data_IF_627027876623
#
_entry.id   IF_627027876623
#
_cell.length_a   1.000
_cell.length_b   1.000
_cell.length_c   1.000
_cell.angle_alpha   90.00
_cell.angle_beta   90.00
_cell.angle_gamma   90.00
#
_symmetry.space_group_name_H-M   'P 1'
#
loop_
_entity.id
_entity.type
_entity.pdbx_description
1 polymer ?
#
# COMPACT_ATOMS: atom_id res chain seq x y z
N UNK A 1 -20.68 -16.10 -23.19
CA UNK A 1 -21.94 -17.14 -24.10
C UNK A 1 -21.19 -18.67 -24.50
N UNK A 2 -20.05 -18.20 -25.29
CA UNK A 2 -19.46 -19.72 -25.82
C UNK A 2 -19.53 -20.50 -25.15
N UNK A 3 -18.51 -20.53 -23.88
CA UNK A 3 -17.85 -21.00 -22.60
C UNK A 3 -18.51 -21.58 -21.96
N UNK A 4 -20.02 -20.95 -21.83
CA UNK A 4 -21.07 -21.63 -20.78
C UNK A 4 -21.91 -22.34 -21.40
N UNK A 5 -22.11 -22.31 -23.10
CA UNK A 5 -23.15 -23.15 -23.65
C UNK A 5 -22.09 -24.48 -23.98
N UNK A 6 -20.87 -24.17 -24.62
CA UNK A 6 -19.78 -25.69 -24.45
C UNK A 6 -19.56 -26.36 -23.36
N UNK A 7 -19.37 -25.96 -22.77
CA UNK A 7 -19.52 -26.31 -20.86
C UNK A 7 -20.73 -27.40 -20.41
N UNK A 8 -22.01 -26.83 -20.81
CA UNK A 8 -23.50 -27.54 -21.00
C UNK A 8 -23.37 -28.91 -22.20
N UNK A 9 -22.87 -28.78 -23.23
CA UNK A 9 -22.65 -29.89 -24.25
C UNK A 9 -21.19 -30.73 -23.73
N UNK A 10 -20.43 -30.06 -23.33
CA UNK A 10 -19.57 -31.20 -22.85
C UNK A 10 -20.40 -32.05 -21.19
N UNK A 11 -20.82 -31.19 -20.24
CA UNK A 11 -21.10 -31.90 -19.62
C UNK A 11 -22.13 -33.40 -20.27
N UNK A 12 -23.61 -33.02 -20.88
CA UNK A 12 -24.44 -33.94 -21.84
C UNK A 12 -22.87 -35.09 -21.78
N UNK A 13 -22.08 -34.80 -22.73
CA UNK A 13 -21.38 -36.05 -23.39
C UNK A 13 -20.56 -37.03 -22.29
N UNK A 14 -19.94 -36.56 -21.13
CA UNK A 14 -20.13 -36.58 -20.36
C UNK A 14 -20.89 -37.83 -19.50
N UNK A 15 -22.23 -37.53 -19.89
CA UNK A 15 -23.45 -39.04 -19.21
C UNK A 15 -23.16 -40.02 -19.98
N UNK A 16 -22.95 -39.83 -20.98
CA UNK A 16 -22.78 -40.77 -21.97
C UNK A 16 -21.68 -41.60 -22.41
N UNK A 17 -20.71 -40.34 -21.59
CA UNK A 17 -19.06 -41.43 -22.08
C UNK A 17 -18.37 -40.73 -20.48
N UNK A 18 -18.74 -41.73 -19.32
CA UNK A 18 -18.08 -40.92 -18.24
C UNK A 18 -16.38 -41.00 -18.15
N UNK A 19 -16.17 -41.46 -18.62
CA UNK A 19 -14.58 -41.82 -18.43
C UNK A 19 -13.47 -41.23 -19.70
N UNK A 20 -14.53 -40.47 -20.67
CA UNK A 20 -13.85 -39.84 -22.00
C UNK A 20 -12.95 -38.57 -21.45
N UNK A 21 -11.14 -39.10 -21.52
CA UNK A 21 -10.39 -37.98 -21.20
C UNK A 21 -10.41 -36.41 -22.08
N UNK A 22 -11.13 -36.77 -23.61
CA UNK A 22 -11.07 -35.74 -23.83
C UNK A 22 -12.25 -35.18 -23.47
N UNK A 23 -13.21 -35.27 -23.07
CA UNK A 23 -14.49 -34.76 -22.67
C UNK A 23 -14.21 -33.94 -21.27
N UNK A 24 -13.49 -34.35 -20.47
CA UNK A 24 -13.38 -34.40 -19.07
C UNK A 24 -12.22 -32.89 -19.45
N UNK A 25 -10.87 -33.22 -20.25
CA UNK A 25 -10.05 -32.11 -20.70
C UNK A 25 -11.04 -30.61 -21.39
N UNK A 26 -11.49 -31.08 -22.07
CA UNK A 26 -12.40 -29.47 -23.31
C UNK A 26 -13.47 -29.01 -21.80
N UNK A 27 -14.45 -29.62 -20.71
CA UNK A 27 -15.14 -29.60 -19.73
C UNK A 27 -14.50 -28.62 -18.76
N UNK A 28 -13.06 -28.94 -18.58
CA UNK A 28 -12.15 -28.33 -17.49
C UNK A 28 -11.76 -27.21 -18.09
N UNK A 29 -11.49 -27.15 -19.48
CA UNK A 29 -11.22 -26.23 -20.20
C UNK A 29 -12.20 -25.04 -20.28
N UNK A 30 -13.66 -25.22 -20.60
CA UNK A 30 -14.57 -24.18 -20.24
C UNK A 30 -14.76 -23.97 -18.66
N UNK A 31 -14.46 -24.75 -17.78
CA UNK A 31 -14.60 -24.16 -16.56
C UNK A 31 -13.28 -23.21 -16.23
N UNK A 32 -12.29 -23.25 -16.41
CA UNK A 32 -10.93 -22.27 -16.22
C UNK A 32 -11.60 -21.33 -16.77
N UNK A 33 -12.18 -21.34 -18.20
CA UNK A 33 -12.45 -20.08 -18.41
C UNK A 33 -13.89 -19.03 -17.90
N UNK A 34 -14.74 -19.67 -17.17
CA UNK A 34 -15.87 -19.42 -16.61
C UNK A 34 -15.37 -19.27 -14.95
N UNK A 35 -13.94 -19.23 -14.79
CA UNK A 35 -13.64 -18.97 -13.47
C UNK A 35 -14.00 -20.01 -12.20
N UNK A 36 -14.99 -21.17 -12.89
CA UNK A 36 -14.80 -22.13 -12.03
C UNK A 36 -13.53 -22.97 -12.33
N UNK A 37 -12.53 -22.89 -11.17
CA UNK A 37 -11.19 -23.39 -11.20
C UNK A 37 -11.26 -24.83 -9.75
N UNK A 38 -12.03 -24.96 -9.01
CA UNK A 38 -12.55 -25.80 -8.59
C UNK A 38 -12.59 -27.18 -9.34
N UNK A 39 -13.76 -26.88 -10.25
CA UNK A 39 -13.75 -27.79 -11.21
C UNK A 39 -13.07 -28.22 -12.53
N UNK A 40 -12.58 -26.70 -12.65
CA UNK A 40 -11.53 -27.03 -13.44
C UNK A 40 -10.52 -28.01 -13.50
N UNK A 41 -9.49 -27.70 -12.26
CA UNK A 41 -8.63 -29.03 -11.01
C UNK A 41 -8.85 -30.31 -11.38
N UNK A 42 -10.07 -30.56 -10.61
CA UNK A 42 -11.23 -31.81 -10.58
C UNK A 42 -10.54 -32.46 -12.15
N UNK A 43 -11.29 -31.93 -12.86
CA UNK A 43 -11.60 -32.48 -14.24
C UNK A 43 -10.31 -32.87 -14.89
N UNK A 44 -9.80 -31.98 -15.01
CA UNK A 44 -8.15 -31.69 -15.26
C UNK A 44 -7.20 -32.72 -14.58
N UNK A 45 -7.44 -33.26 -13.06
CA UNK A 45 -6.77 -34.19 -13.04
C UNK A 45 -7.27 -35.72 -13.46
N UNK A 46 -8.56 -35.40 -13.51
CA UNK A 46 -9.14 -37.05 -13.97
C UNK A 46 -8.99 -37.58 -16.34
N UNK A 47 -8.79 -36.24 -16.22
CA UNK A 47 -8.62 -36.44 -18.06
C UNK A 47 -7.06 -37.53 -18.18
N UNK A 48 -6.55 -37.50 -17.10
CA UNK A 48 -5.40 -38.09 -17.18
C UNK A 48 -4.07 -37.65 -17.94
N UNK A 49 -2.95 -38.05 -18.60
CA UNK A 49 -1.71 -37.43 -19.24
C UNK A 49 -1.91 -37.53 -20.67
N UNK A 50 -3.06 -37.97 -21.41
CA UNK A 50 -3.21 -37.64 -22.59
C UNK A 50 -3.17 -36.37 -23.33
N UNK A 51 -3.52 -35.69 -22.79
CA UNK A 51 -3.73 -34.07 -23.23
C UNK A 51 -1.90 -33.17 -21.92
N UNK A 52 -1.01 -32.98 -22.72
CA UNK A 52 0.05 -32.57 -21.78
C UNK A 52 -0.30 -31.40 -21.52
N UNK A 53 -0.90 -29.90 -22.46
CA UNK A 53 -1.62 -28.77 -22.07
C UNK A 53 -2.32 -28.74 -21.21
N UNK A 54 -2.79 -29.63 -20.23
CA UNK A 54 -3.83 -29.44 -19.09
C UNK A 54 -2.78 -28.91 -17.43
N UNK A 55 -1.35 -29.17 -18.06
CA UNK A 55 -0.71 -28.99 -17.25
C UNK A 55 -0.05 -27.60 -17.17
N UNK A 56 -0.14 -26.65 -17.85
CA UNK A 56 -0.15 -25.76 -18.74
C UNK A 56 -1.29 -24.50 -17.73
N UNK A 57 -2.49 -25.14 -18.17
CA UNK A 57 -3.40 -24.71 -17.58
C UNK A 57 -3.60 -24.88 -16.20
N UNK A 58 -3.40 -25.86 -15.37
CA UNK A 58 -3.12 -25.82 -14.27
C UNK A 58 -2.29 -25.09 -13.55
N UNK A 59 -1.36 -24.92 -13.99
CA UNK A 59 -0.16 -24.24 -13.84
C UNK A 59 -1.19 -22.55 -13.62
N UNK A 60 -1.34 -22.18 -14.42
CA UNK A 60 -2.44 -20.51 -14.51
C UNK A 60 -3.85 -20.75 -13.58
N UNK A 61 -4.00 -22.16 -13.28
CA UNK A 61 -5.26 -21.78 -12.67
C UNK A 61 -4.25 -21.88 -11.39
N UNK A 62 -3.67 -22.64 -10.61
CA UNK A 62 -2.95 -22.62 -9.45
C UNK A 62 -2.21 -20.68 -9.04
N UNK A 63 -1.38 -20.18 -10.42
CA UNK A 63 -1.16 -18.79 -9.96
C UNK A 63 -2.30 -18.26 -9.60
N UNK A 64 -3.54 -18.24 -9.87
CA UNK A 64 -5.06 -17.77 -9.84
C UNK A 64 -5.28 -17.59 -8.11
N UNK A 65 -5.03 -18.97 -7.85
CA UNK A 65 -5.40 -19.65 -6.46
C UNK A 65 -4.03 -19.37 -5.57
N UNK A 66 -2.98 -18.62 -5.62
CA UNK A 66 -2.31 -18.30 -4.89
C UNK A 66 -1.41 -19.55 -4.34
N UNK A 67 -1.52 -20.61 -5.12
CA UNK A 67 -0.97 -22.20 -4.94
C UNK A 67 0.18 -22.12 -5.32
N UNK A 68 1.38 -21.31 -5.51
CA UNK A 68 2.37 -21.08 -6.26
C UNK A 68 3.33 -22.74 -6.30
N UNK A 69 3.48 -23.42 -5.18
CA UNK A 69 4.22 -24.34 -5.26
C UNK A 69 3.61 -25.66 -6.44
N UNK A 70 2.17 -25.43 -6.26
CA UNK A 70 1.01 -26.57 -7.37
C UNK A 70 1.76 -25.70 -8.56
N UNK A 71 1.46 -24.63 -8.69
CA UNK A 71 1.70 -23.58 -9.88
C UNK A 71 3.08 -24.01 -10.42
N UNK A 72 4.20 -24.18 -10.05
CA UNK A 72 5.86 -24.48 -10.54
C UNK A 72 5.60 -25.86 -10.76
N UNK A 73 5.09 -26.79 -9.58
CA UNK A 73 5.30 -28.33 -10.07
C UNK A 73 4.29 -28.83 -11.45
N UNK A 74 3.26 -27.92 -11.57
CA UNK A 74 2.27 -28.28 -13.01
C UNK A 74 3.15 -27.48 -14.36
N UNK A 75 3.77 -26.46 -14.29
CA UNK A 75 4.27 -25.89 -15.22
C UNK A 75 5.88 -26.85 -15.46
N UNK A 76 6.38 -27.37 -14.72
CA UNK A 76 7.59 -28.30 -14.83
C UNK A 76 7.26 -29.43 -15.58
N UNK A 77 5.54 -29.89 -15.20
CA UNK A 77 5.39 -31.12 -15.80
C UNK A 77 5.14 -31.23 -17.23
N UNK A 78 4.53 -30.16 -17.49
CA UNK A 78 4.30 -29.32 -18.57
C UNK A 78 5.97 -29.54 -19.97
N UNK A 79 6.57 -28.84 -19.28
CA UNK A 79 8.08 -28.88 -20.00
C UNK A 79 8.41 -30.49 -20.03
N UNK A 80 8.09 -31.23 -19.10
CA UNK A 80 8.91 -32.34 -19.34
C UNK A 80 8.05 -33.06 -20.34
N UNK A 81 7.08 -32.94 -20.50
CA UNK A 81 6.39 -33.54 -21.66
C UNK A 81 6.38 -32.72 -22.96
N UNK A 82 6.97 -31.72 -23.13
CA UNK A 82 7.22 -31.30 -24.43
C UNK A 82 8.56 -31.80 -24.47
N UNK A 83 8.54 -31.36 -26.32
CA UNK A 83 9.47 -32.16 -27.15
C UNK A 83 11.00 -30.98 -27.19
N UNK A 84 11.77 -31.44 -26.94
CA UNK A 84 12.83 -30.48 -27.55
C UNK A 84 13.31 -30.43 -28.68
N UNK A 85 13.46 -29.04 -29.61
CA UNK A 85 13.41 -27.78 -29.02
C UNK A 85 12.06 -27.29 -29.19
N UNK A 86 11.23 -26.54 -28.50
CA UNK A 86 10.33 -26.21 -28.30
C UNK A 86 10.12 -24.72 -27.92
N UNK A 87 9.49 -23.80 -28.99
CA UNK A 87 9.00 -22.50 -28.45
C UNK A 87 8.61 -22.13 -27.24
N UNK A 88 7.74 -22.87 -26.85
CA UNK A 88 6.89 -22.42 -24.98
C UNK A 88 7.70 -22.65 -24.28
N UNK A 89 9.27 -23.16 -24.46
CA UNK A 89 10.00 -23.11 -23.29
C UNK A 89 10.67 -21.92 -22.70
N UNK A 90 10.36 -21.12 -23.60
CA UNK A 90 10.96 -19.51 -22.76
C UNK A 90 10.00 -19.36 -22.13
N UNK A 91 8.79 -19.01 -22.30
CA UNK A 91 7.55 -18.53 -21.72
C UNK A 91 7.40 -19.46 -20.40
N UNK A 92 7.25 -20.91 -20.64
CA UNK A 92 6.64 -21.65 -19.62
C UNK A 92 8.06 -21.48 -18.07
N UNK A 93 9.59 -20.73 -18.57
CA UNK A 93 10.48 -20.95 -17.76
C UNK A 93 9.94 -19.31 -17.11
N UNK A 94 9.35 -18.58 -17.86
CA UNK A 94 8.67 -17.28 -17.33
C UNK A 94 7.86 -17.51 -16.09
N UNK A 95 6.71 -18.11 -16.42
CA UNK A 95 5.88 -18.68 -15.80
C UNK A 95 6.46 -19.31 -13.84
N UNK A 96 7.32 -20.21 -14.56
CA UNK A 96 7.99 -21.07 -13.12
C UNK A 96 8.93 -19.40 -12.07
N UNK A 97 9.40 -18.65 -12.88
CA UNK A 97 10.21 -17.67 -12.25
C UNK A 97 9.58 -16.26 -11.77
N UNK A 98 8.22 -16.38 -12.29
CA UNK A 98 7.17 -15.66 -11.38
C UNK A 98 6.79 -16.54 -10.36
N UNK A 99 6.32 -17.32 -10.98
CA UNK A 99 5.74 -18.40 -9.53
C UNK A 99 6.22 -18.36 -8.11
N UNK A 100 8.11 -18.69 -8.53
CA UNK A 100 9.04 -18.55 -7.74
C UNK A 100 9.29 -17.58 -6.97
N UNK A 101 8.60 -16.33 -7.86
CA UNK A 101 9.08 -14.59 -7.03
C UNK A 101 8.30 -15.03 -6.27
N UNK A 102 6.67 -14.93 -6.63
CA UNK A 102 5.43 -14.77 -5.84
C UNK A 102 5.49 -15.79 -4.46
N UNK A 103 6.29 -16.92 -4.62
CA UNK A 103 6.20 -17.80 -3.28
C UNK A 103 7.13 -17.14 -2.29
N UNK A 104 8.11 -16.61 -2.95
CA UNK A 104 9.64 -16.33 -2.09
C UNK A 104 8.45 -14.84 -1.39
N UNK A 105 7.81 -14.16 -1.95
CA UNK A 105 7.06 -12.96 -1.26
C UNK A 105 6.43 -13.33 -0.29
N UNK A 106 4.96 -14.53 -0.57
CA UNK A 106 4.09 -14.87 0.07
C UNK A 106 5.18 -15.52 1.47
N UNK A 107 5.89 -15.59 1.27
CA UNK A 107 6.99 -16.03 2.67
C UNK A 107 7.20 -15.04 3.69
N UNK A 108 6.99 -13.71 3.26
CA UNK A 108 7.25 -12.74 4.14
C UNK A 108 6.25 -11.58 4.04
N UNK A 109 4.90 -11.97 4.23
CA UNK A 109 3.92 -11.16 4.28
C UNK A 109 3.55 -10.61 5.31
N UNK A 110 4.35 -9.01 5.31
CA UNK A 110 3.97 -7.91 6.28
C UNK A 110 3.13 -7.53 6.88
N UNK A 111 3.00 -7.66 8.32
CA UNK A 111 1.96 -7.35 9.10
C UNK A 111 1.76 -5.71 8.79
N UNK A 112 0.53 -5.53 8.32
CA UNK A 112 0.18 -4.24 8.01
C UNK A 112 -1.08 -3.83 9.18
N UNK A 113 -1.14 -2.69 9.61
CA UNK A 113 -2.26 -2.28 10.39
C UNK A 113 -2.91 -1.53 9.46
N UNK A 114 -4.09 -1.44 8.26
CA UNK A 114 -5.29 -0.87 7.54
C UNK A 114 -5.92 -0.18 8.69
N UNK A 115 -6.12 1.19 8.40
CA UNK A 115 -7.04 2.07 8.98
C UNK A 115 -8.28 2.19 8.16
N UNK A 116 -8.21 2.35 6.94
CA UNK A 116 -9.19 2.95 5.99
C UNK A 116 -8.78 2.83 4.39
N UNK A 117 -9.68 2.58 3.71
CA UNK A 117 -9.46 2.29 2.40
C UNK A 117 -11.01 2.88 1.45
N UNK A 118 -10.19 3.97 0.14
CA UNK A 118 -11.28 4.51 0.09
C UNK A 118 -10.78 4.53 -1.85
N UNK A 119 -11.79 4.03 -2.76
CA UNK A 119 -11.77 3.92 -4.08
C UNK A 119 -12.05 5.47 -4.57
N UNK A 120 -10.97 5.89 -5.68
CA UNK A 120 -11.20 7.10 -6.02
C UNK A 120 -10.35 6.90 -7.47
N UNK A 121 -10.95 8.27 -8.56
CA UNK A 121 -10.28 8.10 -9.51
C UNK A 121 -8.56 8.59 -9.58
N UNK A 122 -7.96 7.87 -10.58
CA UNK A 122 -6.27 7.91 -10.35
C UNK A 122 -5.99 9.57 -10.13
N UNK A 123 -6.53 10.34 -11.20
CA UNK A 123 -6.31 11.63 -10.83
C UNK A 123 -6.57 12.34 -9.78
N UNK A 124 -7.10 11.67 -8.58
CA UNK A 124 -7.71 12.41 -7.81
C UNK A 124 -7.56 11.72 -6.41
N UNK A 125 -6.22 10.53 -6.50
CA UNK A 125 -5.99 10.07 -5.51
C UNK A 125 -5.51 10.65 -4.52
N UNK A 126 -4.29 11.95 -4.59
CA UNK A 126 -4.22 12.99 -3.76
C UNK A 126 -5.13 13.35 -2.45
N UNK A 127 -6.26 13.85 -3.16
CA UNK A 127 -7.58 14.36 -2.58
C UNK A 127 -8.11 13.55 -1.28
N UNK A 128 -7.55 12.34 -0.95
CA UNK A 128 -7.97 11.15 0.27
C UNK A 128 -6.72 10.91 0.81
N UNK A 129 -5.77 11.91 0.48
CA UNK A 129 -4.22 11.46 1.37
C UNK A 129 -4.23 13.21 1.97
N UNK A 130 -4.71 13.39 3.52
CA UNK A 130 -4.40 14.67 4.09
C UNK A 130 -3.11 14.57 4.71
N UNK A 131 -2.19 15.22 4.06
CA UNK A 131 -1.00 15.01 4.73
C UNK A 131 -0.49 16.59 5.80
N UNK A 132 0.49 16.00 6.68
CA UNK A 132 1.49 17.74 7.17
C UNK A 132 2.18 17.99 6.44
N UNK A 133 2.35 19.61 6.60
CA UNK A 133 3.30 20.25 6.03
C UNK A 133 4.83 19.83 5.68
N UNK A 134 5.00 18.72 7.00
CA UNK A 134 5.87 18.01 7.15
C UNK A 134 6.36 17.07 6.31
N UNK A 135 5.84 16.55 5.70
CA UNK A 135 5.83 15.55 4.54
C UNK A 135 6.15 16.06 3.17
N UNK A 136 6.21 17.59 3.19
CA UNK A 136 6.28 18.33 2.07
C UNK A 136 5.17 17.91 1.12
N UNK A 137 5.23 18.76 -0.19
CA UNK A 137 4.20 18.85 -0.86
C UNK A 137 3.77 17.95 -2.03
N UNK A 138 3.28 17.26 -2.11
CA UNK A 138 2.75 16.39 -3.38
C UNK A 138 2.23 16.96 -4.47
N UNK A 139 1.88 17.10 -5.88
CA UNK A 139 1.06 16.71 -6.51
C UNK A 139 1.02 16.23 -7.64
N UNK A 140 -0.33 15.38 -8.44
CA UNK A 140 -0.29 13.73 -9.11
C UNK A 140 -0.75 14.53 -10.36
N UNK A 141 -0.10 13.81 -11.60
CA UNK A 141 -0.36 14.18 -13.30
C UNK A 141 -1.56 13.02 -13.14
N UNK A 142 -2.14 13.76 -14.28
CA UNK A 142 -2.94 12.86 -15.30
C UNK A 142 -3.21 10.80 -15.33
N UNK A 143 -1.54 10.91 -15.40
CA UNK A 143 -1.45 9.15 -15.44
C UNK A 143 -1.30 8.39 -14.07
N UNK A 144 -1.37 9.56 -13.37
CA UNK A 144 -1.25 9.00 -11.39
C UNK A 144 -0.25 8.80 -10.91
N UNK A 145 0.98 10.04 -11.23
CA UNK A 145 2.33 9.58 -11.29
C UNK A 145 2.66 11.03 -9.86
N UNK A 146 3.07 11.37 -9.07
CA UNK A 146 3.25 12.03 -7.86
C UNK A 146 4.94 13.02 -8.34
N UNK A 147 4.61 14.39 -8.45
CA UNK A 147 5.93 14.96 -8.12
C UNK A 147 5.87 15.29 -6.28
N UNK A 148 7.20 15.10 -5.98
CA UNK A 148 7.89 15.77 -4.59
C UNK A 148 8.42 16.84 -4.33
N UNK A 149 8.11 17.93 -3.60
CA UNK A 149 8.76 18.69 -2.88
C UNK A 149 8.95 18.48 -1.21
N UNK A 150 10.58 18.68 -1.45
CA UNK A 150 10.57 18.75 0.40
C UNK A 150 9.90 20.00 1.34
N UNK A 151 9.80 19.48 2.42
CA UNK A 151 9.20 20.77 3.55
C UNK A 151 9.60 22.00 3.50
N UNK A 152 10.92 22.44 2.91
CA UNK A 152 11.98 23.61 2.58
C UNK A 152 11.71 24.12 1.54
N UNK A 153 10.77 23.66 0.47
CA UNK A 153 10.66 23.88 -0.86
C UNK A 153 12.00 24.19 -1.96
N UNK A 154 13.09 23.64 -1.26
CA UNK A 154 14.73 23.90 -1.50
C UNK A 154 14.86 22.25 -2.69
N UNK A 155 14.29 21.38 -2.71
CA UNK A 155 14.49 19.99 -3.57
C UNK A 155 13.25 19.72 -4.00
N UNK A 156 13.37 19.20 -4.87
CA UNK A 156 12.01 18.57 -5.95
C UNK A 156 12.28 17.29 -6.36
N UNK A 157 11.78 15.86 -7.03
CA UNK A 157 11.98 14.96 -7.69
C UNK A 157 10.56 14.81 -7.80
N UNK A 158 10.67 14.37 -9.78
CA UNK A 158 10.01 13.57 -10.09
C UNK A 158 9.81 12.62 -11.43
N UNK A 159 8.91 12.25 -11.79
CA UNK A 159 8.99 11.34 -13.42
C UNK A 159 9.34 12.14 -14.43
N UNK A 160 10.30 12.14 -15.22
CA UNK A 160 10.51 12.83 -16.38
C UNK A 160 10.84 11.68 -17.43
N UNK A 161 10.12 11.96 -18.91
CA UNK A 161 10.31 11.08 -19.69
C UNK A 161 11.29 11.60 -20.54
N UNK A 162 12.25 10.30 -20.83
CA UNK A 162 13.83 10.45 -21.50
C UNK A 162 14.20 9.17 -22.29
N UNK A 163 13.93 9.71 -23.56
CA UNK A 163 14.31 8.68 -24.49
C UNK A 163 13.26 7.96 -24.48
N UNK A 164 13.24 6.68 -24.10
CA UNK A 164 12.30 5.23 -24.05
C UNK A 164 11.85 5.23 -22.94
N UNK A 165 12.57 5.65 -21.79
CA UNK A 165 12.23 5.71 -20.37
C UNK A 165 11.48 6.65 -19.89
N UNK A 166 11.16 6.26 -18.63
CA UNK A 166 10.49 7.20 -17.63
C UNK A 166 11.22 7.25 -16.21
N UNK A 167 12.05 8.14 -15.86
CA UNK A 167 12.97 8.33 -14.94
C UNK A 167 12.84 9.37 -13.92
N UNK A 168 13.13 8.95 -12.63
CA UNK A 168 13.14 9.89 -11.17
C UNK A 168 14.68 10.51 -12.01
N UNK A 169 14.03 11.73 -12.06
CA UNK A 169 14.75 13.47 -11.73
C UNK A 169 14.69 13.93 -10.36
N UNK A 170 15.68 14.70 -10.14
CA UNK A 170 15.43 15.63 -9.29
C UNK A 170 16.38 17.71 -9.70
N UNK A 171 15.75 18.23 -9.26
CA UNK A 171 16.10 19.58 -8.70
C UNK A 171 16.40 20.24 -7.62
N UNK A 172 17.57 20.71 -7.59
CA UNK A 172 17.79 22.14 -6.21
C UNK A 172 17.41 23.36 -6.45
N UNK A 173 17.06 24.17 -5.42
CA UNK A 173 16.46 25.59 -5.38
C UNK A 173 17.77 26.00 -5.15
N UNK A 174 18.41 27.08 -6.66
CA UNK A 174 19.29 28.22 -6.13
C UNK A 174 19.02 29.41 -5.81
N UNK A 175 19.43 30.16 -5.03
CA UNK A 175 18.47 31.47 -4.71
C UNK A 175 17.15 31.95 -5.25
N UNK A 176 17.28 32.61 -7.07
CA UNK A 176 15.88 32.81 -7.14
C UNK A 176 15.42 31.69 -8.55
N UNK A 177 15.92 30.49 -8.71
CA UNK A 177 15.99 29.47 -9.77
C UNK A 177 16.20 28.22 -9.23
N UNK A 178 15.57 27.06 -9.93
CA UNK A 178 15.82 25.96 -9.82
C UNK A 178 16.90 25.26 -10.99
N UNK A 179 17.93 24.19 -10.06
CA UNK A 179 18.99 24.12 -10.92
C UNK A 179 18.32 23.13 -12.19
N UNK A 180 19.01 23.02 -13.24
CA UNK A 180 19.07 22.18 -13.96
C UNK A 180 18.51 20.80 -13.47
N UNK A 181 17.25 19.77 -14.10
CA UNK A 181 17.11 18.63 -13.77
C UNK A 181 18.28 17.81 -13.69
N UNK A 182 18.56 17.04 -12.66
CA UNK A 182 19.71 15.84 -12.69
C UNK A 182 18.98 14.54 -12.78
N UNK A 183 19.26 13.55 -13.73
CA UNK A 183 18.99 12.25 -13.20
C UNK A 183 19.29 11.28 -12.23
N UNK A 184 18.45 10.59 -11.73
CA UNK A 184 18.94 9.60 -10.32
C UNK A 184 19.42 8.97 -10.95
N UNK A 185 20.35 8.02 -10.21
CA UNK A 185 21.43 7.47 -10.65
C UNK A 185 21.22 5.98 -11.27
N UNK A 186 21.43 5.68 -12.16
CA UNK A 186 20.97 4.21 -12.76
C UNK A 186 20.49 3.20 -12.03
N UNK A 187 21.04 3.29 -10.81
CA UNK A 187 20.82 2.05 -9.51
C UNK A 187 19.13 2.37 -9.16
N UNK A 188 18.51 3.35 -8.93
CA UNK A 188 17.57 4.41 -8.93
C UNK A 188 16.59 3.58 -9.77
N UNK A 189 16.73 4.94 -11.29
CA UNK A 189 16.62 4.22 -12.81
C UNK A 189 16.76 3.13 -13.25
N UNK A 190 16.23 1.90 -12.24
CA UNK A 190 16.21 1.03 -12.76
C UNK A 190 16.06 0.16 -14.53
N UNK A 191 15.56 -0.73 -14.97
CA UNK A 191 14.71 -1.67 -16.09
C UNK A 191 13.49 -1.05 -15.86
N UNK A 192 12.98 -0.53 -17.14
CA UNK A 192 11.74 -0.09 -16.87
C UNK A 192 11.39 1.35 -16.75
N UNK A 193 9.95 1.70 -16.23
CA UNK A 193 9.39 3.37 -16.18
C UNK A 193 9.39 3.32 -14.34
N UNK A 194 10.28 4.60 -13.96
CA UNK A 194 9.78 5.48 -12.74
C UNK A 194 9.35 6.10 -12.69
N UNK A 195 8.23 5.97 -11.55
CA UNK A 195 7.31 7.11 -11.18
C UNK A 195 7.01 7.48 -9.52
N UNK A 196 6.59 8.26 -9.23
CA UNK A 196 6.16 8.50 -7.84
C UNK A 196 7.27 8.77 -6.74
N UNK A 197 8.13 9.61 -6.86
CA UNK A 197 9.06 9.76 -6.10
C UNK A 197 8.94 9.89 -4.69
N UNK A 198 9.04 9.79 -3.40
CA UNK A 198 8.53 10.45 -2.08
C UNK A 198 9.61 10.16 -1.48
N UNK A 199 10.16 11.20 -0.82
CA UNK A 199 11.30 11.51 0.42
C UNK A 199 10.96 11.75 1.97
N UNK A 200 11.09 10.91 2.40
CA UNK A 200 10.68 10.88 3.85
C UNK A 200 11.29 11.88 4.56
N UNK A 201 10.79 12.53 6.02
CA UNK A 201 11.51 13.79 6.20
C UNK A 201 13.19 13.74 7.16
N UNK A 202 13.33 12.77 6.69
CA UNK A 202 14.61 12.23 7.04
C UNK A 202 15.77 12.55 5.92
N UNK A 203 15.23 13.03 4.80
CA UNK A 203 15.70 13.22 3.65
C UNK A 203 16.32 12.29 2.68
N UNK A 204 16.77 11.08 3.39
CA UNK A 204 17.60 10.03 2.80
C UNK A 204 16.49 8.65 2.28
N UNK A 205 15.74 8.16 3.19
CA UNK A 205 14.73 7.22 2.22
C UNK A 205 13.81 7.67 1.83
N UNK A 206 13.97 7.03 0.22
CA UNK A 206 13.16 7.00 -1.21
C UNK A 206 12.01 6.10 -1.49
N UNK A 207 10.93 6.36 -1.34
CA UNK A 207 10.05 5.61 -2.03
C UNK A 207 9.99 6.11 -3.73
N UNK A 208 9.42 5.08 -4.19
CA UNK A 208 9.20 4.96 -5.57
C UNK A 208 8.35 3.81 -6.44
N UNK A 209 7.39 4.13 -7.33
CA UNK A 209 7.38 2.67 -7.92
C UNK A 209 7.83 2.60 -9.47
N UNK A 210 8.15 1.37 -9.85
CA UNK A 210 8.21 1.20 -11.12
C UNK A 210 8.43 -0.33 -11.36
N UNK A 211 7.93 -0.18 -12.63
CA UNK A 211 7.04 -1.55 -13.48
C UNK A 211 8.88 -2.44 -13.64
N UNK A 212 9.81 -2.40 -13.01
CA UNK A 212 10.82 -3.49 -13.68
C UNK A 212 10.60 -4.44 -13.44
N UNK A 213 11.08 -5.60 -14.41
CA UNK A 213 10.49 -7.06 -14.89
C UNK A 213 10.87 -7.83 -13.46
N UNK A 214 12.12 -7.06 -12.60
CA UNK A 214 11.70 -8.16 -10.98
C UNK A 214 10.79 -7.63 -10.29
N UNK A 215 9.59 -6.67 -10.43
CA UNK A 215 8.05 -6.49 -9.99
C UNK A 215 7.14 -7.88 -9.95
N UNK A 216 6.99 -7.85 -8.94
CA UNK A 216 5.60 -8.70 -9.12
C UNK A 216 4.36 -8.50 -9.75
N UNK A 217 3.69 -7.31 -9.93
CA UNK A 217 2.81 -6.87 -10.93
C UNK A 217 3.16 -6.09 -12.45
N UNK A 218 2.51 -4.59 -12.51
CA UNK A 218 3.30 -3.63 -13.20
C UNK A 218 3.83 -2.86 -12.58
N UNK A 219 3.66 -1.77 -12.03
CA UNK A 219 4.59 -0.63 -11.24
C UNK A 219 3.94 -1.47 -9.83
N UNK A 220 5.48 -1.48 -9.05
CA UNK A 220 5.63 -1.73 -7.93
C UNK A 220 6.38 -1.01 -7.13
N UNK A 221 5.90 -0.91 -5.39
CA UNK A 221 6.82 0.23 -5.02
C UNK A 221 7.82 -0.19 -4.16
N UNK A 222 8.83 0.30 -4.12
CA UNK A 222 10.20 0.16 -3.44
C UNK A 222 10.83 1.37 -2.87
N UNK A 223 11.89 0.78 -1.95
CA UNK A 223 12.17 1.59 -1.15
C UNK A 223 13.47 1.50 -1.34
N UNK A 224 14.28 2.93 -1.27
CA UNK A 224 16.04 2.47 -1.38
C UNK A 224 16.45 4.02 -0.39
N UNK A 225 17.41 3.82 0.14
CA UNK A 225 18.38 4.61 1.07
C UNK A 225 19.63 5.30 0.47
N UNK A 226 19.61 6.82 0.66
CA UNK A 226 20.67 7.67 0.18
C UNK A 226 21.71 7.59 1.50
N UNK A 227 22.76 7.19 0.75
CA UNK A 227 24.30 6.93 1.89
C UNK A 227 25.00 8.19 2.05
N UNK A 228 25.13 8.91 2.67
CA UNK A 228 25.89 10.55 2.32
C UNK A 228 27.24 10.05 3.08
N UNK A 229 27.64 9.15 3.28
CA UNK A 229 29.31 9.06 3.23
C UNK A 229 29.40 7.88 1.78
N UNK A 230 28.84 7.93 1.31
CA UNK A 230 29.72 7.03 -0.22
C UNK A 230 29.10 7.86 -1.15
N UNK A 231 27.31 8.88 -1.10
CA UNK A 231 27.41 9.58 -2.18
C UNK A 231 26.60 8.84 -2.99
N UNK A 232 25.87 7.69 -2.08
CA UNK A 232 25.05 6.71 -3.32
C UNK A 232 23.52 6.35 -2.62
N UNK A 233 23.44 5.83 -3.75
CA UNK A 233 21.48 5.44 -2.84
C UNK A 233 21.92 3.66 -2.69
N UNK A 234 21.77 2.80 -1.66
CA UNK A 234 21.44 1.45 -1.62
C UNK A 234 20.21 0.70 -2.52
N UNK A 235 21.00 0.10 -2.73
CA UNK A 235 19.95 -0.89 -4.44
C UNK A 235 18.27 -1.07 -3.45
N UNK A 236 17.70 -0.73 -4.12
CA UNK A 236 16.33 -0.66 -4.20
C UNK A 236 15.63 -2.32 -3.80
N UNK A 237 15.01 -2.04 -2.75
CA UNK A 237 14.09 -3.29 -1.92
C UNK A 237 12.51 -3.17 -2.14
N UNK A 238 12.32 -4.04 -3.19
CA UNK A 238 11.17 -4.22 -3.56
C UNK A 238 9.78 -4.52 -2.27
N UNK A 239 8.76 -3.65 -2.01
CA UNK A 239 8.05 -3.74 -0.67
C UNK A 239 7.60 -4.75 -0.58
N UNK A 240 6.92 -5.62 -1.31
CA UNK A 240 6.19 -6.97 -1.14
C UNK A 240 5.12 -7.04 -0.55
N UNK A 241 4.49 -8.04 -0.19
CA UNK A 241 3.13 -8.17 0.32
C UNK A 241 2.98 -7.61 1.49
N UNK A 242 1.55 -7.01 1.83
CA UNK A 242 0.84 -6.83 0.96
C UNK A 242 0.63 -5.74 0.27
N UNK A 243 1.78 -4.81 0.18
CA UNK A 243 2.14 -3.30 -0.19
C UNK A 243 1.40 -3.22 -1.67
N UNK A 244 2.87 -4.79 -2.80
CA UNK A 244 3.18 -4.88 -4.11
C UNK A 244 2.15 -5.86 -4.15
N UNK A 245 1.24 -5.71 -5.61
CA UNK A 245 0.66 -6.68 -5.98
C UNK A 245 0.79 -7.61 -7.78
N UNK A 246 0.10 -8.47 -7.99
CA UNK A 246 0.08 -8.72 -9.68
C UNK A 246 -0.92 -7.22 -10.32
N UNK A 247 -1.38 -6.05 -9.69
CA UNK A 247 -1.96 -5.20 -10.33
C UNK A 247 -1.07 -3.82 -10.53
N UNK A 248 -0.88 -2.49 -10.15
CA UNK A 248 -0.20 -1.36 -10.22
C UNK A 248 -0.13 -0.99 -8.88
N UNK A 249 1.14 -0.41 -8.26
CA UNK A 249 0.89 -0.04 -6.85
C UNK A 249 1.77 1.82 -7.35
N UNK A 250 0.88 2.85 -7.22
CA UNK A 250 0.95 4.18 -8.45
C UNK A 250 1.99 4.92 -7.13
N UNK A 251 1.71 4.41 -5.56
CA UNK A 251 2.97 5.67 -4.60
C UNK A 251 2.42 5.17 -3.24
N UNK A 252 3.62 5.14 -2.78
CA UNK A 252 4.09 5.79 -0.89
C UNK A 252 3.93 6.35 -0.73
N UNK A 253 3.29 7.07 0.37
CA UNK A 253 3.61 8.30 1.00
C UNK A 253 3.89 7.89 2.71
N UNK A 254 4.83 8.43 3.42
CA UNK A 254 4.26 8.83 4.99
C UNK A 254 4.55 9.67 5.43
N UNK A 255 3.50 10.25 6.41
CA UNK A 255 3.40 11.18 7.00
C UNK A 255 3.72 10.53 8.51
N UNK A 256 4.86 10.89 8.98
CA UNK A 256 5.78 11.00 10.00
C UNK A 256 5.29 11.38 11.70
N UNK A 257 4.48 12.79 11.02
CA UNK A 257 4.26 13.05 12.02
C UNK A 257 2.74 12.67 12.86
N UNK A 258 1.92 12.68 11.58
CA UNK A 258 0.46 12.09 11.99
C UNK A 258 0.32 10.04 12.14
N UNK A 259 1.49 9.69 11.89
CA UNK A 259 1.92 8.45 12.18
C UNK A 259 0.99 7.87 11.12
N UNK A 260 0.93 8.08 9.61
CA UNK A 260 -0.41 7.47 9.04
C UNK A 260 0.33 7.16 7.45
N UNK A 261 0.59 6.20 6.63
CA UNK A 261 0.87 6.47 5.48
C UNK A 261 -0.30 5.96 4.60
N UNK A 262 0.40 6.24 3.66
CA UNK A 262 -0.60 6.08 1.90
C UNK A 262 -0.01 5.22 1.51
N UNK A 263 -0.84 4.19 0.88
CA UNK A 263 -0.42 3.53 -0.58
C UNK A 263 -1.72 3.52 -1.52
N UNK A 264 -1.31 3.78 -2.76
CA UNK A 264 -2.36 3.58 -4.47
C UNK A 264 -2.16 2.55 -4.87
N UNK A 265 -3.11 1.58 -5.02
CA UNK A 265 -3.16 0.46 -6.16
C UNK A 265 -4.53 0.40 -7.01
N UNK A 266 -4.29 -0.11 -8.24
CA UNK A 266 -5.69 -0.48 -8.81
C UNK A 266 -6.14 -1.82 -8.94
N UNK A 267 -5.33 -2.69 -7.90
CA UNK A 267 -5.46 -4.20 -7.40
C UNK A 267 -7.64 -3.69 -6.71
N UNK A 268 -7.98 -4.62 -8.16
CA UNK A 268 -10.10 -4.95 -7.40
C UNK A 268 -10.25 -3.75 -7.81
N UNK A 269 -10.33 -2.78 -8.90
CA UNK A 269 -10.69 -1.30 -8.99
C UNK A 269 -10.81 -1.37 -10.60
N UNK A 270 -12.31 -0.67 -10.93
CA UNK A 270 -12.23 -0.83 -12.26
C UNK A 270 -11.60 0.02 -13.08
N UNK A 271 -11.36 0.06 -14.52
CA UNK A 271 -10.83 0.66 -14.88
C UNK A 271 -10.36 2.46 -15.17
N UNK A 272 -9.32 3.16 -14.48
CA UNK A 272 -9.16 4.58 -14.70
C UNK A 272 -9.01 5.00 -13.23
N UNK A 273 -9.57 4.00 -12.07
CA UNK A 273 -9.63 4.03 -10.59
C UNK A 273 -8.85 3.08 -9.55
N UNK A 274 -8.32 3.62 -8.48
CA UNK A 274 -7.62 2.90 -7.76
C UNK A 274 -8.04 3.12 -6.24
N UNK A 275 -7.97 2.15 -5.03
CA UNK A 275 -7.87 2.34 -4.32
C UNK A 275 -7.19 2.47 -3.31
N UNK A 276 -7.04 4.03 -2.73
CA UNK A 276 -5.91 4.51 -1.64
C UNK A 276 -6.21 3.53 -0.36
N UNK A 277 -5.10 2.98 0.16
CA UNK A 277 -5.08 2.68 1.63
C UNK A 277 -4.62 3.21 2.49
N UNK A 278 -5.19 3.79 3.98
CA UNK A 278 -4.42 4.31 4.91
C UNK A 278 -3.86 2.87 5.65
N UNK A 279 -2.55 3.42 6.24
CA UNK A 279 -2.01 2.40 7.36
C UNK A 279 -1.30 3.02 8.11
N UNK A 280 -1.43 2.07 9.41
CA UNK A 280 0.03 3.02 10.22
C UNK A 280 1.56 2.20 9.86
N UNK A 281 2.10 3.07 10.13
CA UNK A 281 3.50 2.55 9.74
C UNK A 281 4.07 2.16 10.85
N UNK A 282 4.91 1.01 10.79
CA UNK A 282 5.45 0.07 11.66
C UNK A 282 7.00 0.37 11.51
N UNK A 283 7.33 0.73 12.99
CA UNK A 283 8.67 1.38 13.43
C UNK A 283 9.91 -0.52 12.86
N UNK A 284 9.55 -1.88 13.50
CA UNK A 284 10.05 -2.45 12.90
C UNK A 284 8.96 -2.85 12.41
N UNK A 285 9.18 -3.95 10.61
CA UNK A 285 8.65 -5.23 9.98
C UNK A 285 8.85 -6.27 10.68
N UNK A 286 7.09 -6.13 10.88
CA UNK A 286 6.75 -7.90 11.50
C UNK A 286 5.98 -8.62 10.05
N UNK A 287 6.09 -10.04 10.19
CA UNK A 287 6.13 -11.06 9.40
C UNK A 287 5.08 -12.03 9.99
N UNK A 288 3.56 -12.42 9.09
CA UNK A 288 3.03 -13.54 9.18
C UNK A 288 3.55 -14.75 9.46
N UNK A 289 3.64 -15.80 10.36
CA UNK A 289 4.14 -16.89 10.40
C UNK A 289 3.36 -17.56 10.66
N UNK A 290 3.45 -18.82 10.40
CA UNK A 290 2.68 -20.22 10.77
C UNK A 290 1.23 -19.98 10.46
N UNK A 291 0.96 -19.29 9.64
CA UNK A 291 -0.81 -19.97 8.97
C UNK A 291 -0.94 -20.15 7.66
N UNK A 292 -2.26 -20.95 8.06
CA UNK A 292 -2.67 -21.57 6.87
C UNK A 292 -2.26 -20.91 5.61
N UNK A 293 -2.19 -21.81 4.25
CA UNK A 293 -1.87 -20.95 3.06
C UNK A 293 -2.71 -20.26 2.79
N UNK A 294 -4.29 -20.51 2.57
CA UNK A 294 -5.47 -19.71 2.37
C UNK A 294 -5.23 -18.10 3.14
N UNK A 295 -5.19 -18.22 4.34
CA UNK A 295 -5.25 -17.01 5.43
C UNK A 295 -3.76 -16.43 4.58
N UNK A 296 -3.00 -16.94 4.57
CA UNK A 296 -1.69 -15.85 4.52
C UNK A 296 -1.53 -15.24 2.98
N UNK A 297 -2.58 -15.56 2.18
CA UNK A 297 -2.96 -15.20 0.56
C UNK A 297 -3.95 -14.21 0.79
N UNK A 298 -4.92 -14.64 1.96
CA UNK A 298 -5.96 -13.52 1.94
C UNK A 298 -5.16 -12.04 2.85
N UNK A 299 -4.00 -12.29 3.69
CA UNK A 299 -3.62 -11.18 3.76
C UNK A 299 -2.41 -10.64 3.22
N UNK A 300 -1.91 -11.32 2.34
CA UNK A 300 -0.93 -10.70 1.02
C UNK A 300 -1.88 -10.01 0.00
N UNK A 301 -3.43 -10.45 -0.12
CA UNK A 301 -4.01 -9.45 -0.79
C UNK A 301 -5.17 -8.93 -0.33
N UNK A 302 -4.75 -8.67 0.77
CA UNK A 302 -5.62 -7.31 2.03
C UNK A 302 -6.89 -7.66 1.98
N UNK A 303 -7.37 -8.98 1.00
CA UNK A 303 -8.67 -9.61 1.43
C UNK A 303 -9.51 -9.71 3.00
N UNK A 304 -8.64 -9.88 3.73
CA UNK A 304 -8.89 -10.20 5.24
C UNK A 304 -9.70 -8.74 5.84
N UNK A 305 -8.61 -7.81 5.18
CA UNK A 305 -9.51 -6.19 5.50
C UNK A 305 -10.80 -6.20 5.27
N UNK A 306 -11.25 -6.48 3.35
CA UNK A 306 -12.52 -6.13 2.98
C UNK A 306 -13.32 -7.04 3.52
N UNK A 307 -13.02 -8.25 4.03
CA UNK A 307 -14.06 -9.40 4.80
C UNK A 307 -14.34 -8.88 5.93
N UNK A 308 -13.28 -8.08 6.56
CA UNK A 308 -13.52 -8.04 7.86
C UNK A 308 -14.86 -6.88 8.27
N UNK A 309 -15.40 -6.06 7.80
CA UNK A 309 -16.72 -4.95 7.84
C UNK A 309 -16.46 -4.11 6.74
N UNK A 310 -15.64 -4.03 6.06
CA UNK A 310 -15.51 -3.00 4.92
C UNK A 310 -15.81 -3.54 3.63
N UNK A 311 -17.22 -4.48 3.42
CA UNK A 311 -17.39 -5.06 2.27
C UNK A 311 -17.93 -4.28 1.25
N UNK A 312 -17.35 -4.42 0.16
CA UNK A 312 -17.28 -3.48 -1.28
C UNK A 312 -19.13 -4.07 -1.70
N UNK A 313 -19.86 -2.68 -2.20
CA UNK A 313 -21.07 -2.80 -2.90
C UNK A 313 -21.37 -3.36 -4.22
N UNK A 314 -21.41 -4.33 -4.17
CA UNK A 314 -21.45 -5.52 -5.58
C UNK A 314 -22.64 -4.95 -6.13
N UNK A 315 -22.11 -4.18 -7.05
CA UNK A 315 -22.54 -3.59 -8.33
C UNK A 315 -22.17 -1.85 -8.56
N UNK A 316 -21.45 -2.11 -10.05
CA UNK A 316 -21.48 -0.60 -10.43
C UNK A 316 -23.03 -0.08 -10.63
N UNK A 317 -22.88 0.80 -9.72
CA UNK A 317 -23.86 2.02 -9.35
C UNK A 317 -22.92 3.43 -9.68
N UNK A 318 -23.49 4.30 -10.46
CA UNK A 318 -23.36 5.63 -10.65
C UNK A 318 -22.74 6.84 -10.18
N UNK A 319 -21.97 7.52 -9.36
CA UNK A 319 -21.29 8.26 -8.74
C UNK A 319 -22.96 9.41 -7.94
N UNK A 320 -23.47 8.85 -6.75
CA UNK A 320 -24.62 9.43 -6.53
C UNK A 320 -23.84 10.48 -6.01
N UNK A 321 -24.20 12.09 -6.28
CA UNK A 321 -24.39 13.32 -5.70
C UNK A 321 -24.99 13.05 -4.40
N UNK A 322 -23.93 12.60 -3.39
CA UNK A 322 -24.70 12.56 -1.70
C UNK A 322 -25.34 14.34 -1.30
N UNK A 323 -26.51 14.10 -1.52
CA UNK A 323 -27.07 15.31 -0.83
C UNK A 323 -27.35 15.01 0.87
N UNK A 324 -27.07 16.08 1.46
CA UNK A 324 -27.00 15.74 3.34
C UNK A 324 -28.31 15.30 3.22
N UNK A 325 -28.79 14.21 4.03
CA UNK A 325 -29.87 14.24 4.96
C UNK A 325 -29.86 12.32 4.88
N UNK A 326 -29.79 12.28 6.37
CA UNK A 326 -30.48 11.44 7.29
C UNK A 326 -29.65 10.00 7.54
N UNK A 327 -29.55 10.29 8.86
CA UNK A 327 -29.34 9.27 9.86
C UNK A 327 -27.91 9.62 10.56
N UNK A 328 -27.84 10.71 11.52
CA UNK A 328 -27.03 10.63 12.28
C UNK A 328 -26.69 9.45 13.37
N UNK A 329 -25.78 8.45 13.10
CA UNK A 329 -24.97 7.82 14.66
C UNK A 329 -24.64 9.01 14.85
N UNK A 330 -24.08 8.90 16.32
CA UNK A 330 -23.55 9.93 16.70
C UNK A 330 -21.98 9.46 16.70
N UNK A 331 -21.33 10.73 15.97
CA UNK A 331 -19.93 10.87 15.79
C UNK A 331 -19.05 10.38 16.83
N UNK A 332 -18.49 9.82 16.90
CA UNK A 332 -17.24 9.32 18.45
C UNK A 332 -16.84 10.95 18.58
N UNK A 333 -17.06 11.09 19.76
CA UNK A 333 -16.81 12.48 20.43
C UNK A 333 -15.48 12.87 20.16
N UNK A 334 -14.35 11.72 20.64
CA UNK A 334 -13.17 11.73 20.30
C UNK A 334 -13.06 10.33 19.41
N UNK A 335 -11.41 10.61 19.25
CA UNK A 335 -10.20 9.70 18.33
C UNK A 335 -9.16 9.37 18.94
N UNK A 336 -8.78 8.39 19.85
CA UNK A 336 -7.70 8.48 20.32
C UNK A 336 -7.09 7.51 20.59
N UNK A 337 -5.82 6.79 19.91
CA UNK A 337 -5.42 5.76 19.83
C UNK A 337 -4.55 5.66 21.20
N UNK A 338 -4.91 4.70 21.47
CA UNK A 338 -3.45 4.28 22.97
C UNK A 338 -2.72 3.29 22.68
N UNK A 339 -2.87 1.89 22.16
CA UNK A 339 -2.11 1.46 21.25
C UNK A 339 -2.69 0.72 19.95
N UNK A 340 -2.17 -0.33 19.07
CA UNK A 340 -2.46 -1.03 18.64
C UNK A 340 -3.94 -1.98 18.67
N UNK A 341 -4.31 -1.81 19.97
CA UNK A 341 -5.18 -2.95 20.21
C UNK A 341 -6.91 -2.04 21.00
N UNK A 342 -6.43 -1.03 21.18
CA UNK A 342 -6.90 -0.32 22.24
C UNK A 342 -7.21 1.29 21.77
N UNK A 343 -8.29 2.02 21.08
CA UNK A 343 -8.84 2.73 21.02
C UNK A 343 -9.97 3.66 21.30
N UNK A 344 -9.61 4.83 21.96
CA UNK A 344 -11.43 5.43 22.76
C UNK A 344 -11.71 6.25 21.89
N UNK A 345 -13.44 5.70 21.81
CA UNK A 345 -14.10 6.58 20.94
C UNK A 345 -14.85 7.53 22.20
N UNK A 346 -14.60 7.55 23.43
CA UNK A 346 -15.52 8.37 24.36
C UNK A 346 -14.42 8.79 25.40
N UNK A 347 -14.72 10.20 26.52
CA UNK A 347 -14.18 10.52 27.34
C UNK A 347 -14.33 9.61 28.43
N UNK A 348 -14.98 8.77 28.34
CA UNK A 348 -15.03 7.57 29.67
C UNK A 348 -14.61 6.43 29.46
N UNK A 349 -13.90 6.41 28.09
CA UNK A 349 -12.88 5.28 27.96
C UNK A 349 -11.58 5.24 28.75
N UNK A 350 -11.44 6.59 28.94
CA UNK A 350 -10.32 6.78 29.89
C UNK A 350 -10.41 6.27 31.13
N UNK A 351 -9.39 5.31 31.80
CA UNK A 351 -9.16 4.60 33.30
C UNK A 351 -8.46 5.73 34.19
N UNK A 352 -8.33 6.37 33.83
CA UNK A 352 -7.14 7.56 34.67
C UNK A 352 -7.90 8.75 34.32
N UNK A 353 -8.34 9.58 35.47
CA UNK A 353 -8.78 10.76 35.78
C UNK A 353 -7.64 11.64 35.21
N UNK A 354 -6.45 12.08 35.79
CA UNK A 354 -5.47 12.73 35.13
C UNK A 354 -5.13 12.45 33.27
N UNK A 355 -4.89 11.20 33.40
CA UNK A 355 -4.86 10.97 31.75
C UNK A 355 -6.21 11.32 30.78
N UNK A 356 -7.69 11.67 31.57
CA UNK A 356 -8.20 12.60 30.86
C UNK A 356 -8.53 13.81 30.79
N UNK A 357 -8.02 14.74 31.89
CA UNK A 357 -7.52 16.08 32.25
C UNK A 357 -6.02 15.77 30.79
N UNK A 358 -5.33 15.27 30.77
CA UNK A 358 -3.64 15.40 29.96
C UNK A 358 -4.78 15.33 28.83
N UNK A 359 -5.25 14.56 28.19
CA UNK A 359 -5.98 14.93 26.86
C UNK A 359 -6.59 15.89 26.86
N UNK A 360 -7.89 16.71 27.10
CA UNK A 360 -8.19 17.38 26.88
C UNK A 360 -7.37 18.86 27.32
N UNK A 361 -6.14 18.72 27.78
CA UNK A 361 -4.95 19.54 27.30
C UNK A 361 -4.72 19.60 26.49
N UNK A 362 -4.09 18.56 25.47
CA UNK A 362 -3.63 18.01 24.65
C UNK A 362 -4.95 18.51 23.31
N UNK A 363 -5.85 18.15 23.53
CA UNK A 363 -6.85 18.78 22.50
C UNK A 363 -6.82 20.41 22.22
N UNK A 364 -6.39 21.10 23.50
CA UNK A 364 -6.28 22.61 23.56
C UNK A 364 -5.28 22.77 22.76
N UNK A 365 -3.96 22.29 23.16
CA UNK A 365 -2.77 22.79 22.68
C UNK A 365 -2.75 22.39 21.10
N UNK A 366 -3.50 21.28 20.14
CA UNK A 366 -3.60 20.93 19.41
C UNK A 366 -4.35 21.96 18.27
N UNK A 367 -5.24 21.88 19.35
CA UNK A 367 -6.34 23.63 18.24
C UNK A 367 -5.49 24.89 18.57
N UNK A 368 -4.63 25.43 19.30
CA UNK A 368 -3.67 26.14 19.09
C UNK A 368 -2.61 26.24 18.41
N UNK A 369 -2.11 24.66 18.54
CA UNK A 369 -0.99 24.80 17.26
C UNK A 369 -2.01 25.17 15.66
N UNK A 370 -3.10 24.79 15.52
CA UNK A 370 -3.33 25.13 14.41
C UNK A 370 -3.55 26.27 13.87
N UNK A 371 -3.99 27.20 14.71
CA UNK A 371 -4.33 28.34 14.77
C UNK A 371 -2.77 29.41 14.30
N UNK A 372 -1.39 29.29 15.11
CA UNK A 372 -0.64 29.28 15.05
C UNK A 372 -0.07 29.38 14.00
N UNK A 373 0.13 28.05 13.62
CA UNK A 373 0.73 27.43 12.34
C UNK A 373 -0.14 28.18 11.25
N UNK A 374 -1.54 28.43 11.13
CA UNK A 374 -2.09 28.98 9.95
C UNK A 374 -1.50 30.34 9.94
N UNK A 375 -1.14 31.05 10.86
CA UNK A 375 -0.86 32.59 11.32
C UNK A 375 0.85 32.86 10.84
N UNK A 376 1.36 31.70 11.28
CA UNK A 376 3.14 31.39 10.48
C UNK A 376 2.84 31.88 9.11
N UNK A 377 2.21 30.63 8.62
CA UNK A 377 2.08 30.53 6.65
C UNK A 377 1.80 31.84 6.48
N UNK A 378 0.61 32.48 6.92
CA UNK A 378 0.27 34.21 6.23
C UNK A 378 1.28 35.39 6.99
N UNK A 379 2.01 34.84 7.65
CA UNK A 379 3.18 35.83 7.90
C UNK A 379 4.55 35.21 7.06
N UNK A 380 4.78 34.24 6.94
CA UNK A 380 5.96 34.01 5.79
C UNK A 380 5.30 33.99 4.86
N UNK A 381 3.93 34.22 4.02
CA UNK A 381 3.67 34.73 2.69
C UNK A 381 3.62 36.41 2.59
N UNK A 382 3.44 36.97 3.67
CA UNK A 382 3.69 38.02 4.18
C UNK A 382 5.30 38.67 3.67
N UNK A 383 5.69 38.14 4.15
CA UNK A 383 7.48 38.24 4.09
C UNK A 383 8.18 37.97 3.01
N UNK A 384 7.80 37.13 2.38
CA UNK A 384 8.39 36.69 0.93
C UNK A 384 7.82 37.64 0.20
N UNK A 385 6.66 38.72 0.01
CA UNK A 385 6.34 39.68 -0.76
C UNK A 385 6.69 41.12 0.02
N UNK A 386 7.53 40.92 0.87
CA UNK A 386 7.94 42.24 1.17
C UNK A 386 8.91 42.89 1.23
N UNK A 387 8.74 44.19 1.32
CA UNK A 387 10.43 45.01 0.57
C UNK A 387 11.39 44.57 1.91
N UNK A 388 13.05 45.13 2.02
CA UNK A 388 13.50 44.56 2.96
C UNK A 388 13.39 45.25 4.40
N UNK A 389 12.70 46.96 4.60
CA UNK A 389 12.52 47.42 5.83
C UNK A 389 11.36 46.47 6.34
N UNK A 390 10.38 46.32 5.55
CA UNK A 390 9.42 45.20 6.17
C UNK A 390 9.42 44.12 6.98
N UNK A 391 10.78 43.59 5.87
CA UNK A 391 11.16 41.70 6.50
C UNK A 391 12.01 42.06 7.22
N UNK A 392 12.54 43.46 7.88
CA UNK A 392 13.45 43.31 8.92
C UNK A 392 12.44 43.44 10.16
N UNK A 393 11.21 44.27 10.19
CA UNK A 393 10.45 44.33 11.28
C UNK A 393 9.43 42.42 11.45
N UNK A 394 9.41 42.23 10.28
CA UNK A 394 8.61 40.92 10.37
C UNK A 394 9.57 39.57 10.99
N UNK A 395 10.66 39.70 10.84
CA UNK A 395 11.23 38.55 11.27
C UNK A 395 11.90 38.12 12.75
N UNK A 396 11.29 39.27 14.00
CA UNK A 396 11.61 38.69 15.19
C UNK A 396 10.18 38.57 15.87
N UNK A 397 9.25 38.92 14.94
CA UNK A 397 7.99 38.22 15.26
C UNK A 397 7.72 36.60 14.52
N UNK A 398 8.13 36.67 13.16
CA UNK A 398 7.88 34.96 13.09
C UNK A 398 8.76 34.10 13.46
N UNK A 399 10.24 34.71 13.83
CA UNK A 399 11.15 34.52 15.20
C UNK A 399 10.60 33.71 16.41
N UNK A 400 9.86 34.73 16.91
CA UNK A 400 9.47 34.39 18.29
C UNK A 400 8.00 33.30 17.76
N UNK A 401 6.98 33.11 16.96
CA UNK A 401 5.86 32.55 16.95
C UNK A 401 6.24 31.51 16.67
N UNK A 402 7.44 31.28 15.72
CA UNK A 402 7.98 29.38 15.37
C UNK A 402 8.76 28.88 16.48
N UNK A 403 9.29 29.82 17.69
CA UNK A 403 9.86 29.22 18.84
C UNK A 403 8.47 28.91 20.17
N UNK A 404 7.67 29.54 19.74
CA UNK A 404 6.37 29.41 20.50
C UNK A 404 5.57 28.01 20.19
N UNK A 405 5.30 27.99 18.76
CA UNK A 405 4.99 26.77 18.24
C UNK A 405 5.71 25.48 18.24
N UNK A 406 7.17 25.32 18.91
CA UNK A 406 8.26 24.48 18.62
C UNK A 406 8.12 23.67 20.29
N UNK A 407 7.78 25.08 21.26
CA UNK A 407 7.55 25.10 22.45
C UNK A 407 6.26 24.28 22.86
N UNK A 408 5.21 24.42 22.31
CA UNK A 408 3.73 24.27 22.18
C UNK A 408 3.99 22.67 21.82
N UNK A 409 4.57 22.48 20.76
CA UNK A 409 4.43 21.00 19.86
C UNK A 409 5.34 19.81 20.96
N UNK A 410 6.57 20.38 21.50
CA UNK A 410 7.31 19.87 22.26
C UNK A 410 6.23 19.00 23.47
N UNK A 411 5.18 20.47 24.19
CA UNK A 411 4.68 19.40 25.42
C UNK A 411 2.89 19.22 24.80
N UNK A 412 2.77 19.09 23.40
CA UNK A 412 1.71 18.59 23.08
C UNK A 412 1.96 16.97 23.21
N UNK A 413 3.86 16.92 22.40
CA UNK A 413 4.36 15.24 22.60
C UNK A 413 4.61 14.65 23.96
N UNK A 414 4.66 15.37 24.81
CA UNK A 414 4.78 15.11 26.30
C UNK A 414 3.79 14.93 26.62
N UNK A 415 2.73 15.24 26.78
CA UNK A 415 1.15 14.99 26.99
C UNK A 415 0.49 13.94 26.16
N UNK A 416 1.22 13.78 25.41
CA UNK A 416 0.50 12.09 24.60
C UNK A 416 1.45 11.45 24.79
N UNK A 417 2.48 11.29 25.38
CA UNK A 417 3.75 10.05 26.06
C UNK A 417 3.05 9.86 26.89
N UNK A 418 2.96 10.82 28.17
CA UNK A 418 2.33 10.97 29.77
C UNK A 418 0.15 9.97 29.56
N UNK A 419 -0.31 10.59 28.64
CA UNK A 419 -1.36 10.07 28.92
C UNK A 419 -0.97 7.97 28.32
N UNK A 420 -0.39 8.29 27.04
CA UNK A 420 -0.04 6.68 27.07
C UNK A 420 -0.14 6.22 28.00
N UNK A 421 1.54 6.03 28.71
CA UNK A 421 1.94 6.09 29.78
C UNK A 421 0.97 5.10 31.00
N UNK A 422 0.05 6.75 31.13
CA UNK A 422 -0.78 6.25 32.35
C UNK A 422 -1.74 5.07 32.36
N UNK A 423 -2.64 4.73 31.05
CA UNK A 423 -3.49 4.13 30.61
C UNK A 423 -2.83 2.62 30.35
N UNK A 424 -1.59 2.50 29.77
CA UNK A 424 -1.26 1.27 29.61
C UNK A 424 -0.89 0.84 30.95
N UNK A 425 -0.59 1.54 32.22
CA UNK A 425 -0.44 1.24 33.54
C UNK A 425 -1.65 0.55 34.04
N UNK A 426 -2.53 1.49 34.02
CA UNK A 426 -4.15 0.95 34.12
C UNK A 426 -4.64 -0.32 33.82
N UNK A 427 -4.21 -0.89 32.23
CA UNK A 427 -4.71 -1.67 31.54
C UNK A 427 -3.97 -3.01 32.03
N UNK A 428 -2.36 -3.14 32.15
CA UNK A 428 -1.34 -3.93 32.74
C UNK A 428 -1.80 -4.28 34.44
N UNK A 429 -2.36 -3.15 34.96
CA UNK A 429 -2.75 -3.73 36.36
C UNK A 429 -3.92 -4.25 36.61
N UNK A 430 -4.88 -4.41 35.47
CA UNK A 430 -6.35 -4.97 35.60
C UNK A 430 -6.47 -6.16 35.12
N UNK A 431 -5.31 -6.84 34.21
CA UNK A 431 -5.10 -8.36 33.54
C UNK A 431 -4.56 -9.27 34.71
N UNK A 432 -5.56 -9.87 35.21
CA UNK A 432 -5.33 -11.43 36.29
C UNK A 432 -4.40 -12.21 35.63
N UNK A 433 -2.74 -12.23 36.13
CA UNK A 433 -1.80 -13.13 36.24
C UNK A 433 -2.18 -14.51 35.85
N UNK A 434 -2.62 -15.06 35.68
CA UNK A 434 -3.13 -16.51 35.65
C UNK A 434 -1.61 -17.30 35.91
N UNK A 435 -1.36 -17.24 36.84
CA UNK A 435 -0.05 -18.44 37.37
C UNK A 435 -0.63 -19.65 37.71
N UNK A 436 0.03 -20.17 36.54
CA UNK A 436 -0.03 -21.40 36.34
C UNK A 436 0.87 -22.23 37.04
N UNK A 437 0.63 -22.51 38.51
CA UNK A 437 1.09 -23.30 39.35
C UNK A 437 1.24 -24.87 38.52
N UNK A 438 2.15 -25.31 37.91
CA UNK A 438 2.28 -26.86 37.66
C UNK A 438 2.97 -27.05 39.27
N UNK A 439 2.28 -28.10 39.44
CA UNK A 439 2.42 -29.21 40.52
C UNK A 439 2.48 -30.59 40.25
N UNK A 440 3.24 -31.37 40.14
CA UNK A 440 3.37 -32.92 40.36
C UNK A 440 3.05 -33.28 38.56
#
# INVERSE_FOLDING_TARGET
GAYAEAQQAYRRLLQGSPRSPLYMYRYARCAQELGDYATAVNYFNRAGDKYPLKYFYLGEIYMHLWQFDEAIEAYNAYMRALSSPNERIPHIQQQIRNAEKCRRYLRRVEKVHIIDSVQVALDSMLYVCPLSAEAGTLTCDRTGSLSYMNQRGDRRLWAADRDSARVIVSAHRLLDQWSAPDTLPSLINMSGRQISPYVLSDGVTLYFASNDTNGLGGYDLYISRYNTATDTYTHPENLGYPYNSDANEYFMVIDEVRHIGYFATDRFSPQGYVRVYSFVPAEQKTYWRNLPPDSIAAYAQLRSYLLAGNAMPDSAQQPVAVSPSAIQEPEPQIHFILNDSVVYTSMDDFHSDEARTAYQEWQTLQTTLQAEDSKLQTLRREYSAANAARRREMTPVILKLENDTDSCTQRANSLLNSIRRQELQHLTASSPVKSSQNKR
#
